data_IF_521027191532
#
_entry.id   IF_521027191532
#
_cell.length_a   1.000
_cell.length_b   1.000
_cell.length_c   1.000
_cell.angle_alpha   90.00
_cell.angle_beta   90.00
_cell.angle_gamma   90.00
#
_symmetry.space_group_name_H-M   'P 1'
#
loop_
_entity.id
_entity.type
_entity.pdbx_description
1 polymer ?
#
# COMPACT_ATOMS: atom_id res chain seq x y z
N UNK A 1 29.12 -16.85 46.66
CA UNK A 1 29.45 -15.33 45.46
C UNK A 1 28.71 -16.14 44.33
N UNK A 2 27.75 -16.59 44.19
CA UNK A 2 26.83 -17.08 42.69
C UNK A 2 25.54 -16.94 42.15
N UNK A 3 24.69 -15.91 43.32
CA UNK A 3 23.45 -15.59 43.29
C UNK A 3 23.39 -14.43 42.05
N UNK A 4 24.16 -13.58 41.89
CA UNK A 4 24.02 -12.43 41.28
C UNK A 4 24.16 -13.30 39.48
N UNK A 5 24.94 -13.87 39.12
CA UNK A 5 25.32 -14.72 38.33
C UNK A 5 23.82 -15.59 37.36
N UNK A 6 23.48 -16.33 38.33
CA UNK A 6 22.39 -17.10 38.04
C UNK A 6 21.19 -16.08 37.98
N UNK A 7 20.74 -15.02 38.63
CA UNK A 7 19.77 -14.24 38.22
C UNK A 7 20.23 -13.32 36.83
N UNK A 8 21.44 -13.41 36.48
CA UNK A 8 22.08 -12.83 35.32
C UNK A 8 20.98 -13.14 34.50
N UNK A 9 21.63 -14.72 34.35
CA UNK A 9 21.18 -15.58 33.63
C UNK A 9 19.67 -16.08 33.41
N UNK A 10 18.73 -15.66 34.51
CA UNK A 10 17.36 -15.97 34.82
C UNK A 10 16.68 -14.50 34.18
N UNK A 11 17.00 -13.52 33.80
CA UNK A 11 17.28 -12.50 33.15
C UNK A 11 17.50 -11.94 31.75
N UNK A 12 17.94 -12.73 31.43
CA UNK A 12 18.46 -13.29 30.03
C UNK A 12 17.76 -14.07 29.22
N UNK A 13 17.60 -15.19 29.49
CA UNK A 13 16.32 -16.31 29.37
C UNK A 13 15.26 -15.62 29.47
N UNK A 14 14.90 -14.97 30.49
CA UNK A 14 13.17 -14.00 29.96
C UNK A 14 13.22 -12.95 28.82
N UNK A 15 14.13 -12.19 28.94
CA UNK A 15 14.35 -11.22 27.66
C UNK A 15 14.59 -12.40 26.38
N UNK A 16 15.37 -13.40 26.07
CA UNK A 16 14.96 -14.24 25.15
C UNK A 16 13.76 -14.37 24.58
N UNK A 17 12.85 -15.15 25.63
CA UNK A 17 11.76 -15.63 25.66
C UNK A 17 10.69 -14.33 25.21
N UNK A 18 10.79 -12.81 25.51
CA UNK A 18 9.85 -11.83 25.44
C UNK A 18 10.39 -11.67 23.91
N UNK A 19 11.57 -11.61 23.68
CA UNK A 19 11.93 -11.54 22.22
C UNK A 19 12.00 -12.20 20.96
N UNK A 20 11.61 -13.62 21.54
CA UNK A 20 10.37 -14.93 20.44
C UNK A 20 9.25 -14.46 20.46
N UNK A 21 8.71 -14.09 21.47
CA UNK A 21 7.15 -13.64 21.63
C UNK A 21 6.73 -12.57 20.95
N UNK A 22 7.71 -11.35 20.92
CA UNK A 22 7.70 -9.89 20.09
C UNK A 22 7.82 -10.57 18.51
N UNK A 23 8.48 -11.18 18.54
CA UNK A 23 8.92 -11.62 17.04
C UNK A 23 7.79 -12.44 15.88
N UNK A 24 6.97 -13.61 16.95
CA UNK A 24 5.73 -14.24 16.68
C UNK A 24 4.50 -13.29 16.18
N UNK A 25 4.36 -12.16 17.66
CA UNK A 25 3.19 -11.33 17.35
C UNK A 25 3.60 -10.39 15.91
N UNK A 26 4.65 -9.58 15.76
CA UNK A 26 5.27 -9.19 13.91
C UNK A 26 4.78 -10.26 13.00
N UNK A 27 5.54 -11.18 12.93
CA UNK A 27 5.26 -12.33 11.82
C UNK A 27 3.73 -12.65 11.60
N UNK A 28 3.15 -12.37 12.60
CA UNK A 28 1.51 -13.05 12.37
C UNK A 28 0.76 -11.71 12.12
N UNK A 29 1.01 -10.40 12.76
CA UNK A 29 0.88 -8.99 12.10
C UNK A 29 1.24 -9.08 10.48
N UNK A 30 2.33 -9.17 10.10
CA UNK A 30 2.77 -8.84 8.79
C UNK A 30 1.59 -9.98 8.12
N UNK A 31 1.48 -10.93 8.23
CA UNK A 31 0.64 -12.07 7.72
C UNK A 31 -0.50 -11.56 7.58
N UNK A 32 -1.63 -11.05 8.55
CA UNK A 32 -3.08 -10.41 8.32
C UNK A 32 -2.70 -8.86 7.70
N UNK A 33 -1.34 -8.19 7.52
CA UNK A 33 -1.83 -7.03 6.61
C UNK A 33 -1.21 -7.56 5.28
N UNK A 34 -1.11 -8.61 5.24
CA UNK A 34 -0.68 -8.74 3.57
C UNK A 34 -2.29 -9.71 3.36
N UNK A 35 -2.84 -10.04 3.78
CA UNK A 35 -4.09 -10.65 3.61
C UNK A 35 -4.66 -9.41 3.14
N UNK A 36 -5.18 -8.12 4.15
CA UNK A 36 -5.44 -7.38 4.02
C UNK A 36 -5.17 -6.93 2.96
N UNK A 37 -4.39 -6.39 2.18
CA UNK A 37 -3.66 -5.88 0.79
C UNK A 37 -4.20 -6.47 -0.35
N UNK A 38 -4.04 -7.92 -0.14
CA UNK A 38 -4.88 -8.97 -1.27
C UNK A 38 -6.04 -8.26 -1.30
N UNK A 39 -7.09 -8.57 -0.42
CA UNK A 39 -8.52 -8.35 -0.29
C UNK A 39 -8.73 -6.40 -0.89
N UNK A 40 -7.79 -5.75 -0.39
CA UNK A 40 -8.34 -4.03 -1.25
C UNK A 40 -7.64 -4.28 -2.46
N UNK A 41 -6.85 -5.07 -2.98
CA UNK A 41 -6.33 -5.19 -4.37
C UNK A 41 -7.29 -5.73 -5.16
N UNK A 42 -7.99 -7.05 -4.84
CA UNK A 42 -8.91 -7.27 -4.99
C UNK A 42 -10.41 -6.78 -5.42
N UNK A 43 -10.52 -5.73 -4.54
CA UNK A 43 -11.43 -5.31 -4.64
C UNK A 43 -11.37 -3.48 -5.52
N UNK A 44 -10.27 -3.02 -5.65
CA UNK A 44 -9.73 -2.29 -6.70
C UNK A 44 -9.79 -2.52 -8.01
N UNK A 45 -9.21 -4.00 -8.59
CA UNK A 45 -9.40 -4.44 -9.70
C UNK A 45 -11.17 -5.08 -9.99
N UNK A 46 -12.05 -5.24 -9.04
CA UNK A 46 -13.56 -5.29 -8.97
C UNK A 46 -13.94 -3.96 -9.65
N UNK A 47 -13.29 -3.22 -8.82
CA UNK A 47 -13.98 -1.81 -9.66
C UNK A 47 -13.27 -0.97 -10.50
N UNK A 48 -12.41 -1.24 -11.06
CA UNK A 48 -12.13 -1.00 -12.51
C UNK A 48 -12.53 -1.99 -13.43
N UNK A 49 -12.87 -3.19 -13.25
CA UNK A 49 -13.49 -3.88 -13.91
C UNK A 49 -14.94 -2.83 -14.32
N UNK A 50 -16.03 -2.66 -13.22
CA UNK A 50 -16.89 -2.07 -13.36
C UNK A 50 -17.27 -0.85 -14.25
N UNK A 51 -16.20 -0.15 -13.80
CA UNK A 51 -15.90 1.42 -13.97
C UNK A 51 -15.88 1.30 -15.97
N UNK A 52 -14.66 0.42 -16.12
CA UNK A 52 -14.43 -0.18 -17.55
C UNK A 52 -15.79 -0.33 -18.19
N UNK A 53 -16.59 -1.52 -17.43
CA UNK A 53 -17.60 -1.52 -18.58
C UNK A 53 -18.75 -0.67 -18.55
N UNK A 54 -18.40 0.73 -17.24
CA UNK A 54 -19.53 2.17 -17.72
C UNK A 54 -18.82 2.43 -18.10
N UNK A 55 -18.04 2.90 -18.81
CA UNK A 55 -16.91 4.39 -19.47
C UNK A 55 -17.69 3.63 -21.21
N UNK A 56 -17.80 2.11 -21.63
CA UNK A 56 -17.91 2.07 -22.66
C UNK A 56 -19.70 2.64 -23.03
N UNK A 57 -20.10 3.33 -21.95
CA UNK A 57 -21.40 3.86 -22.08
C UNK A 57 -21.86 5.32 -21.89
N UNK A 58 -20.19 5.80 -21.61
CA UNK A 58 -20.27 7.63 -21.20
C UNK A 58 -19.46 8.16 -22.10
N UNK A 59 -19.42 9.20 -22.90
CA UNK A 59 -18.93 9.81 -23.91
C UNK A 59 -17.89 10.71 -22.42
N UNK A 60 -16.66 10.16 -22.77
CA UNK A 60 -15.53 10.63 -21.21
C UNK A 60 -14.71 11.51 -22.38
N UNK A 61 -14.61 12.96 -21.62
CA UNK A 61 -13.86 13.73 -22.43
C UNK A 61 -12.12 14.09 -21.54
N UNK A 62 -11.23 13.01 -22.03
CA UNK A 62 -9.99 12.54 -21.19
C UNK A 62 -9.62 14.29 -20.86
N UNK A 63 -9.77 14.95 -21.40
CA UNK A 63 -8.89 16.74 -21.18
C UNK A 63 -9.36 17.05 -19.51
N UNK A 64 -11.10 16.82 -19.27
CA UNK A 64 -11.40 17.34 -18.00
C UNK A 64 -11.48 15.96 -16.87
N UNK A 65 -10.88 15.08 -17.66
CA UNK A 65 -10.88 13.71 -16.61
C UNK A 65 -9.63 14.16 -15.60
N UNK A 66 -8.37 14.09 -16.92
CA UNK A 66 -7.27 14.54 -16.41
C UNK A 66 -7.03 15.73 -15.65
N UNK A 67 -7.65 16.78 -15.55
CA UNK A 67 -8.09 17.78 -15.11
C UNK A 67 -8.45 17.94 -13.70
N UNK A 68 -9.65 16.64 -13.74
CA UNK A 68 -10.00 16.33 -12.60
C UNK A 68 -9.04 15.46 -11.40
N UNK A 69 -8.18 14.64 -11.71
CA UNK A 69 -7.20 13.91 -11.55
C UNK A 69 -6.08 15.10 -10.82
N UNK A 70 -5.80 15.65 -11.53
CA UNK A 70 -4.42 16.61 -10.74
C UNK A 70 -5.18 17.58 -9.37
N UNK A 71 -6.57 17.57 -9.96
CA UNK A 71 -7.47 18.44 -8.54
C UNK A 71 -7.38 17.45 -7.69
N UNK A 72 -7.63 16.20 -7.78
CA UNK A 72 -7.99 15.29 -6.50
C UNK A 72 -6.84 14.75 -5.71
N UNK A 73 -5.42 14.82 -6.57
CA UNK A 73 -4.28 14.47 -6.28
C UNK A 73 -3.25 15.55 -5.71
N UNK A 74 -3.51 16.95 -5.34
CA UNK A 74 -2.88 18.11 -5.59
C UNK A 74 -2.42 18.17 -4.39
N UNK A 75 -3.27 18.08 -2.74
CA UNK A 75 -3.32 17.78 -1.45
C UNK A 75 -2.03 16.41 -1.34
N UNK A 76 -2.09 16.44 -2.29
CA UNK A 76 -0.86 14.56 -1.63
C UNK A 76 0.30 14.94 -2.48
N UNK A 77 0.84 15.82 -3.40
CA UNK A 77 1.93 15.64 -3.77
C UNK A 77 2.62 17.15 -2.61
N UNK A 78 3.73 16.34 -2.18
CA UNK A 78 4.81 16.61 -1.35
C UNK A 78 5.01 17.90 -1.61
N UNK A 79 5.29 18.14 -2.60
CA UNK A 79 5.90 19.77 -3.40
C UNK A 79 5.24 20.06 -4.49
N UNK A 80 5.09 21.20 -4.49
CA UNK A 80 4.23 21.68 -4.97
C UNK A 80 5.20 21.83 -7.20
N UNK A 81 6.40 21.58 -6.92
CA UNK A 81 7.00 21.35 -8.24
C UNK A 81 7.47 20.04 -8.90
N UNK A 82 6.78 19.13 -7.80
CA UNK A 82 6.79 17.39 -8.55
C UNK A 82 5.47 16.71 -8.56
N UNK A 83 4.90 16.32 -9.47
CA UNK A 83 3.36 16.01 -9.78
C UNK A 83 3.17 14.81 -8.88
N UNK A 84 1.87 14.76 -8.08
CA UNK A 84 1.89 13.56 -7.14
C UNK A 84 1.91 12.30 -7.26
N UNK A 85 2.75 10.93 -7.08
CA UNK A 85 2.63 9.58 -7.31
C UNK A 85 1.15 9.23 -7.85
N UNK A 86 -0.02 9.72 -7.42
CA UNK A 86 -1.20 9.29 -8.02
C UNK A 86 -1.12 10.23 -9.57
N UNK A 87 -1.33 11.37 -9.68
CA UNK A 87 -1.35 11.78 -10.95
C UNK A 87 -0.35 11.08 -11.96
N UNK A 88 0.99 10.70 -11.54
CA UNK A 88 1.79 9.95 -12.51
C UNK A 88 1.14 8.60 -12.87
N UNK A 89 0.64 7.79 -12.16
CA UNK A 89 -0.43 6.54 -11.82
C UNK A 89 -1.23 7.12 -13.05
N UNK A 90 -2.34 7.72 -12.57
CA UNK A 90 -3.41 7.66 -13.79
C UNK A 90 -3.11 8.21 -14.80
N UNK A 91 -2.05 8.95 -14.79
CA UNK A 91 -1.63 9.42 -16.34
C UNK A 91 -1.20 8.53 -17.27
N UNK A 92 -0.76 7.58 -16.72
CA UNK A 92 0.07 6.11 -17.33
C UNK A 92 -1.13 5.29 -17.75
N UNK A 93 -2.42 5.22 -16.83
CA UNK A 93 -3.29 4.36 -16.87
C UNK A 93 -4.43 5.10 -18.03
N UNK A 94 -4.29 6.17 -18.13
CA UNK A 94 -5.29 6.97 -19.09
C UNK A 94 -4.33 7.08 -20.48
N UNK A 95 -2.98 6.87 -20.78
CA UNK A 95 -2.40 7.11 -21.75
C UNK A 95 -2.08 5.55 -22.65
N UNK A 96 -2.78 4.85 -21.75
CA UNK A 96 -2.35 3.35 -22.61
C UNK A 96 -1.52 3.67 -23.83
N UNK A 97 -0.17 3.27 -23.68
CA UNK A 97 0.77 2.95 -24.44
C UNK A 97 0.30 1.57 -24.92
N UNK A 98 0.24 0.81 -26.27
CA UNK A 98 0.09 -0.23 -26.00
C UNK A 98 1.75 -0.99 -26.35
N UNK A 99 1.50 -2.02 -25.33
CA UNK A 99 3.45 -2.70 -25.56
C UNK A 99 3.75 -2.51 -26.97
N UNK A 100 4.99 -1.83 -27.30
CA UNK A 100 5.24 -1.68 -28.75
C UNK A 100 5.82 -3.14 -28.32
N UNK A 101 5.11 -4.24 -29.70
CA UNK A 101 5.97 -5.73 -30.05
C UNK A 101 6.85 -5.62 -30.70
#
# INVERSE_FOLDING_TARGET
>A
MSTTLDEIQELIQKLSGELGDMSQAASRHIDDLHVAVNNIASHVLAMEAVISVMATKVDINEADVQEWIREKTAAYAEDSSESSAAEGIAHSLLTKEPAKE
#
